data_IF_721482782492
#
_entry.id   IF_721482782492
#
_cell.length_a   1.000
_cell.length_b   1.000
_cell.length_c   1.000
_cell.angle_alpha   90.00
_cell.angle_beta   90.00
_cell.angle_gamma   90.00
#
_symmetry.space_group_name_H-M   'P 1'
#
loop_
_entity.id
_entity.type
_entity.pdbx_description
1 polymer ?
#
# COMPACT_ATOMS: atom_id res chain seq x y z
N UNK A 1 13.30 -4.31 -5.28
CA UNK A 1 13.45 -4.09 -3.87
C UNK A 1 13.82 -5.95 -3.71
N UNK A 2 15.14 -5.75 -2.87
CA UNK A 2 15.50 -6.89 -2.12
C UNK A 2 14.83 -6.77 -1.05
N UNK A 3 15.00 -8.36 -0.21
CA UNK A 3 13.90 -8.93 0.56
C UNK A 3 13.65 -8.09 2.22
N UNK A 4 15.10 -7.42 2.70
CA UNK A 4 15.70 -6.89 3.45
C UNK A 4 14.77 -5.16 3.33
N UNK A 5 14.68 -4.88 2.09
CA UNK A 5 13.97 -3.08 2.15
C UNK A 5 12.75 -3.63 2.27
N UNK A 6 11.97 -5.03 1.81
CA UNK A 6 10.94 -5.16 1.37
C UNK A 6 9.79 -5.12 3.41
N UNK A 7 11.01 -6.12 4.05
CA UNK A 7 10.71 -6.09 5.23
C UNK A 7 10.84 -4.60 5.94
N UNK A 8 12.02 -3.96 5.89
CA UNK A 8 11.98 -2.58 6.49
C UNK A 8 10.54 -1.33 5.80
N UNK A 9 10.30 -1.90 4.99
CA UNK A 9 9.44 -0.91 4.36
C UNK A 9 7.83 -1.49 4.80
N UNK A 10 7.54 -2.58 4.76
CA UNK A 10 6.78 -3.02 5.98
C UNK A 10 6.40 -2.59 7.25
N UNK A 11 7.55 -3.28 7.95
CA UNK A 11 7.49 -2.74 9.35
C UNK A 11 7.29 -0.96 9.59
N UNK A 12 8.12 -0.60 8.65
CA UNK A 12 7.53 1.22 8.38
C UNK A 12 6.13 1.63 8.84
N UNK A 13 5.22 0.72 7.60
CA UNK A 13 3.96 0.76 7.38
C UNK A 13 3.05 0.45 8.65
N UNK A 14 3.50 -0.10 9.13
CA UNK A 14 2.76 -1.25 10.49
C UNK A 14 2.95 -0.36 11.35
N UNK A 15 3.99 0.66 11.43
CA UNK A 15 4.30 1.21 12.71
C UNK A 15 3.37 2.82 12.58
N UNK A 16 3.71 3.27 11.08
CA UNK A 16 2.78 4.55 10.58
C UNK A 16 1.30 4.31 11.08
N UNK A 17 0.54 3.51 10.49
CA UNK A 17 -0.64 2.78 10.99
C UNK A 17 -1.20 2.83 11.96
N UNK A 18 0.10 2.32 12.87
CA UNK A 18 -0.33 2.04 14.31
C UNK A 18 -0.35 3.12 15.39
N UNK A 19 0.44 4.32 14.66
CA UNK A 19 0.98 5.73 15.27
C UNK A 19 -1.02 6.55 15.00
N UNK A 20 -1.06 6.27 13.72
CA UNK A 20 -2.44 6.72 12.90
C UNK A 20 -3.90 6.72 12.98
N UNK A 21 -4.08 5.03 14.07
CA UNK A 21 -4.88 4.68 14.60
C UNK A 21 -5.89 4.35 13.59
N UNK A 22 -6.77 3.35 14.36
CA UNK A 22 -7.72 2.49 13.08
C UNK A 22 -8.66 4.00 12.35
N UNK A 23 -8.72 4.47 12.66
CA UNK A 23 -9.68 6.06 11.90
C UNK A 23 -8.64 6.45 11.00
N UNK A 24 -7.66 6.90 11.01
CA UNK A 24 -7.04 7.59 9.66
C UNK A 24 -6.49 6.11 9.34
N UNK A 25 -5.74 5.29 9.54
CA UNK A 25 -5.33 4.34 8.76
C UNK A 25 -5.90 4.23 6.78
N UNK A 26 -7.11 3.69 7.09
CA UNK A 26 -7.87 4.28 5.20
C UNK A 26 -6.83 5.18 4.80
N UNK A 27 -7.14 6.79 5.14
CA UNK A 27 -6.50 7.32 4.93
C UNK A 27 -4.85 7.73 4.26
N UNK A 28 -4.30 6.98 5.50
CA UNK A 28 -2.65 7.02 5.45
C UNK A 28 -2.21 6.00 4.17
N UNK A 29 -3.33 5.58 4.35
CA UNK A 29 -2.83 3.63 3.19
C UNK A 29 -2.98 4.52 1.54
N UNK A 30 -3.84 5.48 1.83
CA UNK A 30 -4.92 5.55 0.35
C UNK A 30 -3.48 6.68 0.21
N UNK A 31 -2.94 7.49 0.52
CA UNK A 31 -1.73 8.75 0.54
C UNK A 31 -0.66 7.49 -0.04
N UNK A 32 -0.32 6.73 0.84
CA UNK A 32 1.08 5.82 0.54
C UNK A 32 0.88 5.13 -0.91
N UNK A 33 -0.86 4.77 -1.27
CA UNK A 33 -0.64 3.96 -2.28
C UNK A 33 -0.79 4.62 -4.29
N UNK A 34 -1.71 6.50 -3.41
CA UNK A 34 -1.51 7.43 -4.59
C UNK A 34 0.15 7.66 -4.55
N UNK A 35 0.91 7.78 -3.71
CA UNK A 35 2.29 8.17 -3.87
C UNK A 35 2.86 6.97 -4.70
N UNK A 36 3.10 6.15 -4.60
CA UNK A 36 3.75 4.82 -5.35
C UNK A 36 2.77 4.81 -6.70
N UNK A 37 2.02 4.57 -7.10
CA UNK A 37 0.93 4.97 -8.10
C UNK A 37 1.23 5.69 -8.64
N UNK A 38 1.97 7.10 -8.67
CA UNK A 38 2.22 8.33 -9.33
C UNK A 38 3.73 8.08 -9.89
N UNK A 39 4.24 7.49 -9.23
CA UNK A 39 5.53 7.05 -9.84
C UNK A 39 5.92 5.93 -11.02
N UNK A 40 4.32 5.19 -11.10
CA UNK A 40 4.43 4.04 -12.71
C UNK A 40 4.34 4.68 -13.47
N UNK A 41 5.26 3.94 -14.57
CA UNK A 41 5.51 4.45 -15.69
C UNK A 41 3.94 4.53 -16.68
N UNK A 42 3.15 3.43 -16.09
CA UNK A 42 2.19 2.40 -17.01
C UNK A 42 0.83 2.67 -16.28
N UNK A 43 -0.50 2.74 -16.26
CA UNK A 43 -1.85 2.37 -15.92
C UNK A 43 -2.23 1.01 -15.54
N UNK A 44 -1.83 0.22 -16.41
CA UNK A 44 -2.52 -1.11 -16.60
C UNK A 44 -1.48 -2.11 -15.36
N UNK A 45 -0.19 -2.19 -14.40
CA UNK A 45 -0.18 -2.78 -14.27
C UNK A 45 -0.59 -2.28 -12.35
N UNK A 46 -1.36 -1.15 -12.04
CA UNK A 46 -1.68 -0.38 -11.23
C UNK A 46 -3.32 -1.05 -11.21
N UNK A 47 -3.70 -0.85 -12.19
CA UNK A 47 -5.13 -1.69 -12.21
C UNK A 47 -4.98 -2.81 -11.57
N UNK A 48 -4.52 -3.78 -12.73
CA UNK A 48 -4.31 -5.35 -11.88
C UNK A 48 -3.82 -5.27 -10.40
N UNK A 49 -3.14 -4.94 -10.02
CA UNK A 49 -2.71 -4.25 -8.35
C UNK A 49 -3.95 -4.50 -7.88
N UNK A 50 -4.86 -3.59 -7.86
CA UNK A 50 -6.08 -2.79 -7.48
C UNK A 50 -7.49 -4.00 -6.97
N UNK A 51 -7.40 -4.83 -8.77
CA UNK A 51 -8.02 -5.85 -8.98
C UNK A 51 -7.96 -7.32 -8.24
N UNK A 52 -6.26 -7.47 -8.10
CA UNK A 52 -5.97 -8.83 -6.76
C UNK A 52 -6.58 -8.10 -5.69
N UNK A 53 -5.68 -7.13 -5.64
CA UNK A 53 -6.38 -6.71 -3.66
C UNK A 53 -8.05 -6.96 -3.10
N UNK A 54 -8.91 -6.49 -4.77
CA UNK A 54 -10.41 -6.43 -3.98
C UNK A 54 -10.70 -7.77 -4.02
N UNK A 55 -10.19 -8.58 -4.85
CA UNK A 55 -10.18 -10.35 -4.95
C UNK A 55 -9.90 -10.70 -3.45
N UNK A 56 -8.98 -10.62 -3.24
CA UNK A 56 -8.40 -11.12 -2.31
C UNK A 56 -9.26 -10.75 -1.15
N UNK A 57 -9.37 -9.12 -0.82
CA UNK A 57 -10.07 -8.47 0.60
C UNK A 57 -11.51 -9.37 0.65
N UNK A 58 -12.48 -9.94 0.12
CA UNK A 58 -13.33 -10.48 -0.12
C UNK A 58 -13.71 -11.88 0.63
N UNK A 59 -12.36 -12.29 0.07
CA UNK A 59 -12.25 -14.09 0.81
C UNK A 59 -12.34 -14.11 2.81
#
# INVERSE_FOLDING_TARGET
MQAEDLDLAYTRLCEAMGRAGEAHTPLLLAMVCLGLMSRQEALAPVLALIDEAEAHSRQ
#
